data_IF_099337753848
#
_entry.id   IF_099337753848
#
_cell.length_a   1.000
_cell.length_b   1.000
_cell.length_c   1.000
_cell.angle_alpha   90.00
_cell.angle_beta   90.00
_cell.angle_gamma   90.00
#
_symmetry.space_group_name_H-M   'P 1'
#
loop_
_entity.id
_entity.type
_entity.pdbx_description
1 polymer ?
#
# COMPACT_ATOMS: atom_id res chain seq x y z
N UNK A 1 41.59 35.06 63.52
CA UNK A 1 41.44 33.96 63.48
C UNK A 1 39.42 33.88 63.01
N UNK A 2 39.43 32.86 62.06
CA UNK A 2 38.39 32.46 61.12
C UNK A 2 37.50 33.35 60.89
N UNK A 3 36.30 33.45 59.75
CA UNK A 3 37.04 32.49 58.36
C UNK A 3 35.56 33.33 57.50
N UNK A 4 36.08 34.00 56.09
CA UNK A 4 34.36 34.15 55.28
C UNK A 4 34.87 32.59 54.00
N UNK A 5 34.15 32.04 53.61
CA UNK A 5 33.00 32.12 53.00
C UNK A 5 31.70 31.19 52.84
N UNK A 6 30.26 31.29 52.72
CA UNK A 6 29.59 30.66 52.39
C UNK A 6 29.41 31.02 50.34
N UNK A 7 30.65 30.59 50.00
CA UNK A 7 30.35 29.70 48.46
C UNK A 7 29.44 28.41 48.03
N UNK A 8 28.63 28.98 47.30
CA UNK A 8 27.67 28.22 46.80
C UNK A 8 27.93 27.34 46.02
N UNK A 9 28.28 26.23 45.68
CA UNK A 9 29.25 25.37 44.79
C UNK A 9 27.81 24.68 43.48
N UNK A 10 27.28 24.52 43.77
CA UNK A 10 26.41 23.76 42.46
C UNK A 10 26.04 24.84 41.55
N UNK A 11 26.91 24.96 40.54
CA UNK A 11 26.64 25.60 39.86
C UNK A 11 25.56 25.28 38.43
N UNK A 12 24.83 26.05 37.66
CA UNK A 12 24.06 26.15 36.60
C UNK A 12 24.46 24.99 35.25
N UNK A 13 23.61 23.98 35.66
CA UNK A 13 23.81 22.82 34.89
C UNK A 13 22.97 22.91 33.42
N UNK A 14 22.79 23.45 32.28
CA UNK A 14 22.38 24.08 31.31
C UNK A 14 21.92 22.36 30.95
N UNK A 15 20.25 22.69 30.99
CA UNK A 15 19.60 22.02 30.50
C UNK A 15 20.12 21.26 28.82
N UNK A 16 20.21 20.21 28.47
CA UNK A 16 20.18 19.90 27.28
C UNK A 16 18.97 19.19 27.26
N UNK A 17 18.51 20.24 25.94
CA UNK A 17 17.27 19.66 25.07
C UNK A 17 17.23 18.26 24.28
N UNK A 18 16.48 17.24 24.76
CA UNK A 18 17.08 16.22 23.65
C UNK A 18 16.59 16.41 22.59
N UNK A 19 17.46 15.91 21.32
CA UNK A 19 17.37 16.45 19.75
C UNK A 19 15.85 16.18 19.59
N UNK A 20 14.87 16.80 18.93
CA UNK A 20 13.94 16.84 18.34
C UNK A 20 13.92 15.94 16.92
N UNK A 21 13.46 14.49 17.17
CA UNK A 21 13.49 13.84 16.43
C UNK A 21 12.58 14.17 15.44
N UNK A 22 13.18 14.22 13.71
CA UNK A 22 11.75 14.77 12.65
C UNK A 22 10.36 13.87 12.86
N UNK A 23 9.40 14.37 12.78
CA UNK A 23 8.56 14.48 12.63
C UNK A 23 7.99 13.34 11.40
N UNK A 24 8.03 11.99 11.80
CA UNK A 24 8.18 11.25 10.77
C UNK A 24 6.85 11.33 10.02
N UNK A 25 6.21 11.70 8.88
CA UNK A 25 5.05 11.43 8.68
C UNK A 25 4.29 10.13 9.80
N UNK A 26 3.09 10.23 9.73
CA UNK A 26 2.26 9.18 10.46
C UNK A 26 1.53 8.83 9.28
N UNK A 27 2.05 7.79 8.79
CA UNK A 27 1.54 6.67 7.45
C UNK A 27 1.38 5.14 8.60
N UNK A 28 0.20 5.32 8.21
CA UNK A 28 -0.15 3.75 9.02
C UNK A 28 0.34 2.54 8.25
N UNK A 29 1.31 2.89 6.93
CA UNK A 29 2.07 1.65 6.45
C UNK A 29 2.81 1.79 7.28
N UNK A 30 3.25 0.62 7.70
CA UNK A 30 5.28 0.37 8.06
C UNK A 30 5.89 -0.39 7.10
N UNK A 31 7.15 0.41 6.68
CA UNK A 31 7.59 0.28 5.78
C UNK A 31 9.01 -0.88 6.04
N UNK A 32 9.06 -1.98 5.30
CA UNK A 32 10.30 -2.62 5.44
C UNK A 32 11.20 -2.94 4.08
N UNK A 33 12.73 -3.12 4.52
CA UNK A 33 13.64 -3.68 3.94
C UNK A 33 13.64 -5.16 2.88
N UNK A 34 13.15 -5.49 2.55
CA UNK A 34 12.69 -6.59 2.03
C UNK A 34 12.20 -7.92 3.15
N UNK A 35 11.99 -9.00 2.89
CA UNK A 35 11.60 -10.16 3.62
C UNK A 35 12.37 -10.55 4.45
N UNK A 36 13.41 -10.51 4.63
CA UNK A 36 13.94 -10.76 5.92
C UNK A 36 13.75 -9.74 7.47
N UNK A 37 13.68 -8.86 7.09
CA UNK A 37 13.16 -7.40 7.51
C UNK A 37 12.14 -8.15 8.35
N UNK A 38 11.15 -8.42 7.54
CA UNK A 38 9.90 -8.49 7.83
C UNK A 38 9.88 -9.98 9.04
N UNK A 39 10.30 -11.19 8.45
CA UNK A 39 10.78 -12.13 9.48
C UNK A 39 11.27 -11.89 10.50
N UNK A 40 12.50 -10.96 10.88
CA UNK A 40 12.80 -10.56 12.12
C UNK A 40 11.76 -9.61 13.16
N UNK A 41 11.05 -8.80 12.64
CA UNK A 41 10.22 -7.81 13.57
C UNK A 41 9.48 -8.98 14.48
N UNK A 42 9.54 -8.61 15.83
CA UNK A 42 8.35 -9.42 16.81
C UNK A 42 7.04 -9.07 16.50
N UNK A 43 6.06 -9.63 16.61
CA UNK A 43 5.32 -9.38 16.11
C UNK A 43 3.95 -10.41 17.45
N UNK A 44 2.82 -10.18 17.89
CA UNK A 44 2.23 -10.36 19.06
C UNK A 44 1.83 -11.82 18.46
N UNK A 45 1.50 -12.82 19.38
CA UNK A 45 0.72 -14.16 18.86
C UNK A 45 -0.91 -13.60 18.87
N UNK A 46 -1.37 -14.35 17.71
CA UNK A 46 -2.79 -14.07 17.03
C UNK A 46 -2.59 -13.17 16.50
N UNK A 47 -2.18 -12.55 15.46
CA UNK A 47 -2.18 -11.28 14.86
C UNK A 47 -1.66 -11.52 13.65
N UNK A 48 -1.90 -10.62 12.82
CA UNK A 48 -1.82 -10.47 11.44
C UNK A 48 -1.32 -8.62 10.96
N UNK A 49 -0.29 -8.74 10.55
CA UNK A 49 0.22 -7.22 10.38
C UNK A 49 1.21 -7.25 8.51
N UNK A 50 0.70 -5.98 7.91
CA UNK A 50 1.17 -5.80 6.41
C UNK A 50 1.97 -5.17 6.49
N UNK A 51 3.20 -5.29 5.66
CA UNK A 51 4.22 -4.51 5.71
C UNK A 51 4.46 -3.79 3.99
N UNK A 52 5.22 -2.80 3.86
CA UNK A 52 5.23 -2.28 2.04
C UNK A 52 7.16 -2.39 2.02
N UNK A 53 7.33 -2.78 1.30
CA UNK A 53 8.44 -2.79 0.78
C UNK A 53 8.49 -0.99 0.60
N UNK A 54 10.38 -1.44 1.03
CA UNK A 54 10.38 0.31 0.47
C UNK A 54 11.17 0.69 -0.86
N UNK A 55 11.43 -0.51 -1.08
CA UNK A 55 12.48 -0.68 -2.78
C UNK A 55 11.53 -1.19 -3.99
N UNK A 56 10.80 -2.13 -3.95
CA UNK A 56 9.62 -3.47 -4.48
C UNK A 56 8.43 -2.75 -4.16
N UNK A 57 7.58 -2.87 -5.40
CA UNK A 57 6.32 -2.94 -5.06
C UNK A 57 5.79 -4.04 -4.51
N UNK A 58 6.12 -4.80 -3.63
CA UNK A 58 5.98 -5.80 -2.80
C UNK A 58 5.21 -5.21 -1.24
N UNK A 59 4.06 -6.23 -1.19
CA UNK A 59 3.80 -5.73 0.27
C UNK A 59 4.04 -7.39 0.91
N UNK A 60 4.44 -7.63 2.31
CA UNK A 60 4.21 -8.92 3.01
C UNK A 60 3.05 -8.69 4.11
N UNK A 61 2.50 -9.68 3.65
CA UNK A 61 1.76 -9.94 5.27
C UNK A 61 1.97 -11.00 6.10
N UNK A 62 2.57 -10.97 6.87
CA UNK A 62 2.65 -11.74 8.28
C UNK A 62 1.80 -11.81 9.43
N UNK A 63 1.50 -13.27 9.28
CA UNK A 63 0.16 -14.07 10.24
C UNK A 63 1.53 -14.49 11.28
N UNK A 64 1.17 -14.45 12.37
CA UNK A 64 1.28 -15.05 14.09
C UNK A 64 0.18 -16.48 14.65
N UNK A 65 0.92 -17.31 14.49
CA UNK A 65 -0.61 -18.05 15.57
C UNK A 65 -0.49 -18.03 16.87
N UNK A 66 -1.55 -19.03 17.21
CA UNK A 66 -1.83 -18.43 19.00
C UNK A 66 -0.31 -19.18 19.70
N UNK A 67 0.30 -20.42 18.94
CA UNK A 67 1.69 -20.85 19.68
C UNK A 67 3.28 -19.96 18.92
N UNK A 68 2.83 -18.83 18.37
CA UNK A 68 4.09 -17.57 18.17
C UNK A 68 4.62 -18.43 17.02
N UNK A 69 4.43 -19.68 15.99
CA UNK A 69 4.66 -19.74 14.43
C UNK A 69 4.76 -18.49 14.12
N UNK A 70 4.93 -18.13 12.85
CA UNK A 70 4.91 -17.20 12.02
C UNK A 70 4.98 -17.83 10.70
N UNK A 71 3.93 -16.96 9.42
CA UNK A 71 3.89 -17.49 8.52
C UNK A 71 4.06 -16.18 7.80
N UNK A 72 4.90 -15.70 6.80
CA UNK A 72 4.95 -14.69 5.55
C UNK A 72 4.51 -14.85 4.13
N UNK A 73 3.76 -14.43 3.69
CA UNK A 73 2.85 -14.03 2.38
C UNK A 73 3.74 -13.14 1.67
N UNK A 74 4.20 -13.39 0.37
CA UNK A 74 4.66 -12.46 -0.19
C UNK A 74 3.43 -12.02 -1.32
N UNK A 75 2.95 -10.47 -2.39
CA UNK A 75 2.24 -10.52 -2.85
C UNK A 75 2.76 -8.90 -3.96
N UNK A 76 2.27 -8.82 -4.72
CA UNK A 76 2.76 -7.87 -6.06
C UNK A 76 1.78 -6.52 -5.93
N UNK A 77 2.26 -5.81 -5.96
CA UNK A 77 1.09 -4.74 -5.65
C UNK A 77 1.10 -4.02 -6.97
N UNK A 78 0.08 -4.49 -7.79
CA UNK A 78 -0.35 -3.70 -9.27
C UNK A 78 -1.59 -2.60 -9.37
N UNK A 79 -0.90 -1.74 -9.81
CA UNK A 79 -1.82 -0.53 -9.77
C UNK A 79 -3.05 -1.00 -11.00
N UNK A 80 -4.07 -0.78 -10.08
CA UNK A 80 -4.99 -0.81 -11.17
C UNK A 80 -5.79 0.67 -11.71
N UNK A 81 -5.31 0.65 -12.35
CA UNK A 81 -5.68 2.30 -13.18
C UNK A 81 -7.48 1.75 -12.94
N UNK A 82 -8.83 2.38 -12.23
CA UNK A 82 -9.44 2.33 -12.46
C UNK A 82 -10.05 2.61 -13.94
N UNK A 83 -10.34 1.23 -15.17
CA UNK A 83 -10.57 1.03 -16.43
C UNK A 83 -12.10 1.87 -16.15
N UNK A 84 -12.07 2.96 -16.70
CA UNK A 84 -13.11 4.04 -17.02
C UNK A 84 -14.67 2.48 -18.01
N UNK A 85 -15.50 2.20 -16.97
CA UNK A 85 -16.53 1.03 -17.30
C UNK A 85 -16.51 1.24 -18.59
N UNK A 86 -16.06 0.23 -19.93
CA UNK A 86 -16.23 0.25 -20.65
C UNK A 86 -17.45 0.82 -21.18
N UNK A 87 -17.18 1.92 -22.16
CA UNK A 87 -18.06 2.53 -23.06
C UNK A 87 -19.44 1.71 -23.67
N UNK A 88 -20.04 1.10 -22.81
CA UNK A 88 -21.22 0.09 -23.21
C UNK A 88 -22.49 1.25 -24.12
N UNK A 89 -21.54 1.32 -25.57
CA UNK A 89 -22.27 1.50 -26.72
C UNK A 89 -23.22 0.31 -27.52
N UNK A 90 -24.61 0.72 -26.88
CA UNK A 90 -25.48 -0.53 -27.02
C UNK A 90 -25.68 -0.25 -28.52
N UNK A 91 -26.07 -0.63 -29.41
CA UNK A 91 -26.45 -0.52 -30.97
C UNK A 91 -27.91 0.29 -30.55
N UNK A 92 -28.38 1.06 -31.31
CA UNK A 92 -29.33 1.79 -31.11
C UNK A 92 -30.58 1.30 -31.91
N UNK A 93 -31.83 1.03 -31.81
CA UNK A 93 -32.94 0.63 -32.66
C UNK A 93 -32.51 0.55 -34.02
N UNK A 94 -32.23 1.65 -34.46
CA UNK A 94 -31.75 2.30 -35.96
C UNK A 94 -30.89 1.68 -36.79
N UNK A 95 -29.69 1.60 -36.13
CA UNK A 95 -28.86 0.82 -36.55
C UNK A 95 -28.79 -0.77 -36.74
N UNK A 96 -29.65 -0.70 -35.78
CA UNK A 96 -29.96 -2.55 -36.14
C UNK A 96 -31.38 -3.01 -36.98
N UNK A 97 -31.84 -1.82 -37.32
CA UNK A 97 -32.60 -2.54 -38.65
C UNK A 97 -32.07 -1.88 -40.12
N UNK A 98 -31.19 -1.12 -39.78
CA UNK A 98 -30.16 -0.84 -41.35
C UNK A 98 -29.56 -2.15 -40.89
N UNK A 99 -28.97 -2.91 -39.98
CA UNK A 99 -27.75 -3.80 -40.27
C UNK A 99 -28.67 -5.11 -40.80
N UNK A 100 -30.03 -5.27 -40.25
CA UNK A 100 -30.76 -6.22 -40.75
C UNK A 100 -30.80 -5.88 -42.38
N UNK A 101 -31.05 -4.96 -43.04
CA UNK A 101 -31.77 -4.46 -44.43
C UNK A 101 -30.52 -4.59 -44.78
N UNK A 102 -29.23 -4.65 -44.83
CA UNK A 102 -27.74 -5.22 -45.12
C UNK A 102 -27.35 -6.17 -45.60
N UNK A 103 -27.95 -7.25 -44.07
CA UNK A 103 -28.02 -8.56 -44.79
C UNK A 103 -29.35 -9.36 -45.38
N UNK A 104 -29.90 -9.14 -45.71
CA UNK A 104 -31.12 -9.17 -46.61
C UNK A 104 -31.00 -8.53 -48.18
N UNK A 105 -29.87 -7.45 -48.34
CA UNK A 105 -29.57 -7.30 -49.14
C UNK A 105 -28.20 -8.24 -50.26
N UNK A 106 -27.24 -8.37 -49.19
CA UNK A 106 -26.79 -9.36 -49.55
C UNK A 106 -26.93 -10.61 -49.46
N UNK A 107 -28.06 -11.45 -49.19
CA UNK A 107 -28.41 -12.59 -49.71
C UNK A 107 -29.37 -12.42 -51.06
N UNK A 108 -29.58 -11.11 -51.56
CA UNK A 108 -29.87 -11.34 -52.52
C UNK A 108 -29.05 -11.29 -53.34
N UNK A 109 -27.98 -10.68 -53.69
CA UNK A 109 -26.84 -10.46 -54.16
C UNK A 109 -26.31 -11.82 -54.67
N UNK A 110 -26.50 -13.10 -53.53
CA UNK A 110 -25.82 -14.51 -53.96
C UNK A 110 -26.19 -15.68 -54.28
N UNK A 111 -27.96 -15.01 -54.75
CA UNK A 111 -28.84 -16.25 -55.33
C UNK A 111 -29.21 -15.97 -56.75
N UNK A 112 -28.18 -15.08 -57.92
CA UNK A 112 -28.13 -15.83 -59.25
C UNK A 112 -26.90 -15.77 -59.84
N UNK A 113 -26.56 -17.08 -59.56
CA UNK A 113 -24.98 -17.47 -60.48
C UNK A 113 -26.32 -18.86 -60.73
#
# INVERSE_FOLDING_TARGET
MYENPYFNPYGGMPRQYPPQQPAQPQTNIIFVNGLEDVKSRLQPCRSQMLYSDNDKNLVYLKAVDDTGHFTVKVFDLVEHKEEQAPEVSYLTRAEFEEFKKSLTAKTEEGASV
#
